data_IF_709414481102
#
_entry.id   IF_709414481102
#
_cell.length_a   1.000
_cell.length_b   1.000
_cell.length_c   1.000
_cell.angle_alpha   90.00
_cell.angle_beta   90.00
_cell.angle_gamma   90.00
#
_symmetry.space_group_name_H-M   'P 1'
#
loop_
_entity.id
_entity.type
_entity.pdbx_description
1 polymer ?
#
# COMPACT_ATOMS: atom_id res chain seq x y z
N UNK A 1 -13.03 -0.50 -21.33
CA UNK A 1 -13.12 -0.74 -19.98
C UNK A 1 -12.57 0.69 -19.90
N UNK A 2 -13.76 1.74 -19.57
CA UNK A 2 -12.94 3.34 -18.83
C UNK A 2 -13.17 2.93 -17.44
N UNK A 3 -11.69 3.44 -16.67
CA UNK A 3 -11.77 3.71 -15.44
C UNK A 3 -12.53 4.58 -14.89
N UNK A 4 -13.09 4.61 -13.57
CA UNK A 4 -14.09 5.21 -13.20
C UNK A 4 -12.82 5.62 -11.68
N UNK A 5 -12.52 6.91 -12.57
CA UNK A 5 -12.04 7.99 -11.31
C UNK A 5 -13.09 8.93 -10.48
N UNK A 6 -12.60 8.53 -9.52
CA UNK A 6 -13.90 9.79 -8.98
C UNK A 6 -13.31 11.17 -8.99
N UNK A 7 -14.01 11.80 -9.57
CA UNK A 7 -14.05 13.01 -9.72
C UNK A 7 -14.07 13.75 -7.98
N UNK A 8 -13.07 14.71 -7.47
CA UNK A 8 -13.10 14.97 -6.30
C UNK A 8 -13.80 15.01 -5.31
N UNK A 9 -13.38 14.64 -4.52
CA UNK A 9 -14.96 13.68 -3.87
C UNK A 9 -15.77 14.97 -2.98
N UNK A 10 -17.53 15.43 -4.15
CA UNK A 10 -17.89 16.52 -3.98
C UNK A 10 -18.96 15.77 -2.66
N UNK A 11 -18.47 15.87 -1.24
CA UNK A 11 -19.51 15.43 -1.22
C UNK A 11 -18.82 14.78 0.74
N UNK A 12 -17.17 14.79 0.86
CA UNK A 12 -16.50 14.35 1.88
C UNK A 12 -16.30 15.01 2.98
N UNK A 13 -17.58 15.22 3.98
CA UNK A 13 -17.44 15.42 5.36
C UNK A 13 -16.15 15.22 6.21
N UNK A 14 -15.37 14.11 6.25
CA UNK A 14 -14.72 14.03 7.07
C UNK A 14 -13.26 14.34 7.00
N UNK A 15 -12.02 13.76 7.64
CA UNK A 15 -10.93 14.62 8.21
C UNK A 15 -10.56 13.86 6.30
N UNK A 16 -9.34 15.14 5.50
CA UNK A 16 -8.44 14.90 4.46
C UNK A 16 -7.54 14.58 5.22
N UNK A 17 -6.80 13.51 4.86
CA UNK A 17 -5.03 13.39 4.94
C UNK A 17 -4.32 13.59 4.04
N UNK A 18 -3.32 14.66 4.16
CA UNK A 18 -2.31 14.55 3.03
C UNK A 18 -1.09 13.71 3.55
N UNK A 19 -1.21 12.84 2.21
CA UNK A 19 -0.31 11.39 2.54
C UNK A 19 1.04 11.51 2.73
N UNK A 20 1.84 12.68 2.24
CA UNK A 20 3.49 12.55 3.17
C UNK A 20 3.09 12.73 4.56
N UNK A 21 2.47 14.00 5.23
CA UNK A 21 2.19 14.33 5.90
C UNK A 21 1.62 13.29 7.25
N UNK A 22 0.36 12.06 7.08
CA UNK A 22 0.22 11.29 7.46
C UNK A 22 1.32 9.98 7.61
N UNK A 23 2.00 9.58 6.60
CA UNK A 23 3.48 9.02 6.69
C UNK A 23 4.53 9.15 7.51
N UNK A 24 4.86 10.54 8.07
CA UNK A 24 5.48 11.10 8.83
C UNK A 24 4.88 11.08 10.58
N UNK A 25 3.47 11.14 10.17
CA UNK A 25 2.80 11.24 11.75
C UNK A 25 3.21 9.20 12.15
N UNK A 26 3.00 8.93 11.17
CA UNK A 26 2.96 6.89 11.55
C UNK A 26 3.78 6.57 11.87
N UNK A 27 5.21 7.18 10.91
CA UNK A 27 6.46 7.13 11.51
C UNK A 27 6.89 6.94 12.40
N UNK A 28 6.49 8.39 13.26
CA UNK A 28 6.85 9.24 14.85
C UNK A 28 5.78 7.93 15.80
N UNK A 29 5.02 7.53 15.04
CA UNK A 29 4.42 6.68 16.29
C UNK A 29 4.91 5.64 16.73
N UNK A 30 5.19 4.75 15.64
CA UNK A 30 6.06 3.35 15.52
C UNK A 30 6.98 3.87 16.10
N UNK A 31 8.05 4.71 16.18
CA UNK A 31 9.47 4.87 17.04
C UNK A 31 9.24 4.87 18.10
N UNK A 32 7.79 5.94 18.78
CA UNK A 32 7.78 5.74 20.09
C UNK A 32 7.16 4.95 20.89
N UNK A 33 6.10 4.05 20.02
CA UNK A 33 5.81 2.55 20.43
C UNK A 33 6.72 1.56 20.60
N UNK A 34 8.03 1.86 19.53
CA UNK A 34 8.66 0.44 19.90
C UNK A 34 8.17 -0.55 18.85
N UNK A 35 7.01 -0.34 17.92
CA UNK A 35 6.87 -0.99 17.27
C UNK A 35 7.65 -1.53 16.36
N UNK A 36 7.85 -2.99 16.49
CA UNK A 36 8.29 -3.38 15.24
C UNK A 36 7.89 -3.77 13.71
N UNK A 37 8.86 -3.77 12.76
CA UNK A 37 7.92 -4.15 11.37
C UNK A 37 7.23 -5.40 11.46
N UNK A 38 5.46 -4.97 11.27
CA UNK A 38 4.68 -6.37 11.35
C UNK A 38 5.38 -7.48 10.50
N UNK A 39 5.35 -8.54 10.68
CA UNK A 39 5.55 -9.83 9.64
C UNK A 39 5.03 -9.54 8.34
N UNK A 40 5.44 -9.45 7.00
CA UNK A 40 4.92 -9.26 5.98
C UNK A 40 4.43 -10.74 5.47
N UNK A 41 3.14 -11.00 5.22
CA UNK A 41 2.38 -12.31 4.78
C UNK A 41 3.30 -13.13 3.88
N UNK A 42 3.84 -13.73 3.60
CA UNK A 42 4.64 -15.13 3.23
C UNK A 42 4.00 -15.41 1.81
N UNK A 43 3.27 -14.78 1.14
CA UNK A 43 2.30 -15.16 0.50
C UNK A 43 2.41 -16.53 0.26
N UNK A 44 2.08 -17.81 0.85
CA UNK A 44 1.94 -19.02 0.50
C UNK A 44 1.12 -19.41 -0.26
N UNK A 45 -0.56 -18.68 -0.36
CA UNK A 45 -1.67 -18.85 -1.10
C UNK A 45 -1.61 -18.41 -2.47
N UNK A 46 -0.09 -18.00 -3.04
CA UNK A 46 -0.59 -17.68 -4.32
C UNK A 46 -1.27 -18.01 -5.23
N UNK A 47 -2.38 -17.75 -6.26
CA UNK A 47 -2.60 -18.48 -7.74
C UNK A 47 -1.53 -18.04 -8.69
N UNK A 48 -1.92 -19.48 -9.74
CA UNK A 48 -0.89 -19.28 -10.80
C UNK A 48 -0.77 -17.78 -11.09
N UNK A 49 -1.98 -17.17 -11.69
CA UNK A 49 -1.69 -15.80 -12.04
C UNK A 49 -0.69 -14.92 -11.71
N UNK A 50 -1.14 -14.95 -9.54
CA UNK A 50 -0.52 -13.93 -9.07
C UNK A 50 1.22 -14.28 -9.25
N UNK A 51 1.63 -15.54 -9.49
CA UNK A 51 3.17 -16.22 -9.52
C UNK A 51 3.39 -15.61 -10.92
N UNK A 52 2.78 -15.67 -11.79
CA UNK A 52 3.52 -14.76 -13.10
C UNK A 52 3.63 -14.22 -12.82
N UNK A 53 2.53 -13.04 -12.39
CA UNK A 53 2.55 -11.61 -11.98
C UNK A 53 3.76 -11.14 -11.73
N UNK A 54 4.16 -11.74 -9.99
CA UNK A 54 5.31 -11.66 -9.47
C UNK A 54 6.78 -11.74 -10.32
N UNK A 55 6.18 -12.78 -10.69
CA UNK A 55 7.86 -13.43 -11.61
C UNK A 55 8.28 -11.96 -12.70
N UNK A 56 7.19 -11.65 -13.22
CA UNK A 56 7.38 -10.40 -14.48
C UNK A 56 8.21 -8.88 -13.68
N UNK A 57 7.09 -9.01 -12.40
CA UNK A 57 7.76 -7.61 -11.55
C UNK A 57 9.33 -8.41 -11.39
N UNK A 58 9.82 -8.80 -10.87
CA UNK A 58 11.25 -9.12 -10.59
C UNK A 58 11.75 -9.26 -11.89
N UNK A 59 11.97 -9.71 -13.47
CA UNK A 59 12.66 -9.54 -14.19
C UNK A 59 12.48 -8.36 -15.03
N UNK A 60 11.57 -7.58 -14.22
CA UNK A 60 11.67 -6.25 -14.99
C UNK A 60 12.61 -5.28 -13.78
N UNK A 61 13.23 -5.38 -12.41
CA UNK A 61 13.75 -5.17 -11.68
C UNK A 61 13.00 -4.58 -10.47
N UNK A 62 11.57 -4.61 -10.64
CA UNK A 62 11.13 -4.14 -9.20
C UNK A 62 10.92 -5.51 -8.38
N UNK A 63 10.61 -4.82 -7.24
CA UNK A 63 10.54 -5.81 -5.78
C UNK A 63 9.27 -6.27 -5.14
N UNK A 64 9.07 -6.92 -4.76
CA UNK A 64 7.29 -7.41 -4.00
C UNK A 64 7.57 -8.12 -2.77
#
# INVERSE_FOLDING_TARGET
>A
MASKRSSTADGWTGRRLDMPEFARQLAARKAALGLPDPPRNAGKSRTASKRALLRAIEESGGEW
#
